data_IF_935403068844
#
_entry.id   IF_935403068844
#
_cell.length_a   1.000
_cell.length_b   1.000
_cell.length_c   1.000
_cell.angle_alpha   90.00
_cell.angle_beta   90.00
_cell.angle_gamma   90.00
#
_symmetry.space_group_name_H-M   'P 1'
#
loop_
_entity.id
_entity.type
_entity.pdbx_description
1 polymer ?
#
# COMPACT_ATOMS: atom_id res chain seq x y z
N UNK A 1 -3.93 -0.96 38.38
CA UNK A 1 -2.59 -0.19 39.16
C UNK A 1 -1.62 -1.38 39.45
N UNK A 2 -2.41 -2.73 39.16
CA UNK A 2 -2.03 -3.84 39.61
C UNK A 2 -0.32 -4.61 38.89
N UNK A 3 -0.78 -4.03 37.29
CA UNK A 3 0.57 -4.67 36.27
C UNK A 3 1.57 -3.63 36.75
N UNK A 4 1.50 -2.87 37.23
CA UNK A 4 2.48 -1.56 37.57
C UNK A 4 4.24 -2.19 38.34
N UNK A 5 3.81 -3.55 39.27
CA UNK A 5 4.06 -3.08 40.68
C UNK A 5 5.00 -4.97 40.24
N UNK A 6 4.83 -5.38 39.59
CA UNK A 6 5.61 -6.48 39.44
C UNK A 6 6.57 -6.63 38.31
N UNK A 7 6.68 -5.95 37.95
CA UNK A 7 7.98 -5.63 36.91
C UNK A 7 8.92 -4.57 37.61
N UNK A 8 9.10 -4.21 38.97
CA UNK A 8 10.29 -3.72 39.16
C UNK A 8 10.89 -4.43 40.37
N UNK A 9 10.70 -6.00 40.58
CA UNK A 9 11.56 -7.09 41.16
C UNK A 9 12.30 -7.75 40.19
N UNK A 10 12.40 -7.72 39.01
CA UNK A 10 13.48 -9.18 38.09
C UNK A 10 14.34 -8.23 37.58
N UNK A 11 14.75 -6.91 37.52
CA UNK A 11 15.63 -6.38 36.82
C UNK A 11 16.17 -4.61 37.64
N UNK A 12 16.75 -4.43 37.98
CA UNK A 12 17.15 -3.62 38.50
C UNK A 12 17.70 -2.28 37.82
N UNK A 13 18.71 -3.04 37.45
CA UNK A 13 19.60 -2.20 36.73
C UNK A 13 19.29 -1.43 34.97
N UNK A 14 18.18 -1.21 34.49
CA UNK A 14 17.40 -1.05 33.28
C UNK A 14 16.35 0.00 33.00
N UNK A 15 16.25 0.30 34.33
CA UNK A 15 15.97 1.84 34.80
C UNK A 15 16.33 3.31 34.22
N UNK A 16 17.78 3.43 33.97
CA UNK A 16 18.30 4.44 33.62
C UNK A 16 18.79 4.85 31.98
N UNK A 17 17.99 5.16 31.04
CA UNK A 17 18.21 5.42 30.00
C UNK A 17 17.48 4.64 28.67
N UNK A 18 15.81 3.91 28.76
CA UNK A 18 15.24 3.58 27.45
C UNK A 18 13.63 4.07 28.05
N UNK A 19 13.59 4.85 26.94
CA UNK A 19 11.78 5.60 26.83
C UNK A 19 10.70 4.43 26.99
N UNK A 20 9.55 5.23 27.76
CA UNK A 20 8.51 4.41 28.10
C UNK A 20 8.26 3.07 26.95
N UNK A 21 7.99 4.04 25.75
CA UNK A 21 7.80 2.78 24.68
C UNK A 21 8.84 1.72 24.30
N UNK A 22 10.03 1.45 24.31
CA UNK A 22 11.16 0.78 24.54
C UNK A 22 10.98 -0.69 25.78
N UNK A 23 10.34 -0.12 26.43
CA UNK A 23 10.23 -1.09 27.49
C UNK A 23 9.12 -1.96 27.12
N UNK A 24 8.37 -1.28 26.83
CA UNK A 24 6.25 -1.57 26.74
C UNK A 24 6.61 -2.99 25.38
N UNK A 25 7.86 -2.47 24.37
CA UNK A 25 8.27 -3.29 23.51
C UNK A 25 9.03 -4.46 24.19
N UNK A 26 9.53 -4.10 24.81
CA UNK A 26 10.64 -5.53 25.34
C UNK A 26 9.83 -6.40 26.80
N UNK A 27 8.60 -5.57 27.40
CA UNK A 27 7.57 -7.01 27.83
C UNK A 27 6.98 -7.32 26.93
N UNK A 28 6.19 -6.61 25.78
CA UNK A 28 5.42 -7.44 25.07
C UNK A 28 6.35 -8.49 24.43
N UNK A 29 7.55 -8.28 23.70
CA UNK A 29 8.38 -9.56 23.37
C UNK A 29 8.58 -10.64 24.47
N UNK A 30 9.07 -10.22 25.55
CA UNK A 30 8.80 -11.37 26.83
C UNK A 30 8.23 -12.02 27.28
N UNK A 31 6.72 -11.75 27.31
CA UNK A 31 5.42 -11.87 26.92
C UNK A 31 5.45 -13.49 26.17
N UNK A 32 5.60 -12.78 24.66
CA UNK A 32 5.94 -13.69 23.46
C UNK A 32 6.60 -15.15 23.61
N UNK A 33 8.00 -15.14 24.57
CA UNK A 33 9.00 -15.29 24.25
C UNK A 33 8.29 -16.89 25.50
N UNK A 34 8.12 -15.80 26.89
CA UNK A 34 7.80 -17.19 27.80
C UNK A 34 6.47 -17.90 27.68
N UNK A 35 5.57 -17.15 26.71
CA UNK A 35 4.20 -17.95 26.30
C UNK A 35 4.76 -19.33 25.10
N UNK A 36 6.21 -18.78 24.56
CA UNK A 36 6.58 -20.09 23.46
C UNK A 36 7.40 -21.32 23.86
N UNK A 37 7.52 -21.26 25.26
CA UNK A 37 8.48 -22.15 25.99
C UNK A 37 7.60 -23.02 26.82
N UNK A 38 6.27 -22.72 26.81
CA UNK A 38 5.33 -23.65 28.11
C UNK A 38 4.39 -24.29 26.94
N UNK A 39 4.29 -24.42 25.59
CA UNK A 39 3.82 -25.21 24.68
C UNK A 39 4.40 -26.25 24.52
N UNK A 40 4.82 -27.17 25.56
CA UNK A 40 4.85 -28.80 25.72
C UNK A 40 3.41 -29.17 26.04
N UNK A 41 2.84 -30.13 24.65
CA UNK A 41 1.54 -30.87 24.81
C UNK A 41 0.70 -30.02 24.53
N UNK A 42 0.08 -30.21 22.88
CA UNK A 42 -0.44 -30.67 22.19
C UNK A 42 -0.67 -30.60 20.94
N UNK A 43 -1.15 -31.45 19.43
CA UNK A 43 -0.90 -30.94 18.43
C UNK A 43 -1.48 -29.78 17.80
N UNK A 44 -0.43 -28.53 17.77
CA UNK A 44 -0.62 -27.63 17.57
C UNK A 44 -1.41 -27.62 15.83
N UNK A 45 -2.22 -27.00 15.35
CA UNK A 45 -2.30 -26.31 14.74
C UNK A 45 -1.58 -25.93 14.10
N UNK A 46 -0.66 -25.55 13.11
CA UNK A 46 0.52 -24.70 12.65
C UNK A 46 0.03 -23.54 12.40
N UNK A 47 0.50 -22.12 13.27
CA UNK A 47 0.21 -20.79 13.23
C UNK A 47 -0.01 -20.52 11.34
N UNK A 48 0.99 -21.40 10.76
CA UNK A 48 0.80 -21.04 9.17
C UNK A 48 -0.97 -21.38 8.33
N UNK A 49 -0.94 -22.70 9.58
CA UNK A 49 -2.42 -23.12 8.83
C UNK A 49 -3.69 -21.69 8.98
N UNK A 50 -3.76 -21.32 10.00
CA UNK A 50 -4.77 -20.39 10.59
C UNK A 50 -4.11 -19.41 9.94
N UNK A 51 -2.79 -18.71 9.48
CA UNK A 51 -2.70 -17.90 8.83
C UNK A 51 -3.46 -17.82 7.18
N UNK A 52 -2.94 -19.06 6.89
CA UNK A 52 -4.30 -19.53 5.29
C UNK A 52 -5.20 -19.22 6.12
N UNK A 53 -5.90 -19.55 6.69
CA UNK A 53 -7.78 -19.85 6.73
C UNK A 53 -8.16 -18.37 6.67
N UNK A 54 -7.15 -17.31 7.37
CA UNK A 54 -7.79 -16.21 7.49
C UNK A 54 -7.68 -15.22 6.28
N UNK A 55 -6.88 -15.30 5.60
CA UNK A 55 -6.43 -14.94 4.27
C UNK A 55 -7.51 -15.64 3.35
N UNK A 56 -7.71 -16.55 3.19
CA UNK A 56 -9.13 -17.09 2.23
C UNK A 56 -10.20 -16.32 2.55
N UNK A 57 -10.65 -16.20 3.68
CA UNK A 57 -11.33 -15.92 4.46
C UNK A 57 -11.51 -14.30 4.32
N UNK A 58 -10.63 -13.35 4.30
CA UNK A 58 -10.69 -11.68 3.96
C UNK A 58 -10.77 -11.75 2.65
N UNK A 59 -9.99 -12.77 1.59
CA UNK A 59 -10.29 -12.33 -0.05
C UNK A 59 -11.92 -12.92 -0.14
N UNK A 60 -12.96 -13.16 1.16
CA UNK A 60 -14.22 -13.19 0.48
C UNK A 60 -14.98 -15.14 0.20
N UNK A 61 -13.80 -15.88 0.43
CA UNK A 61 -14.47 -17.18 0.52
C UNK A 61 -14.95 -17.52 1.69
N UNK A 62 -16.46 -18.58 1.52
CA UNK A 62 -17.12 -18.63 2.40
C UNK A 62 -16.50 -19.57 3.46
N UNK A 63 -16.88 -19.10 4.52
CA UNK A 63 -16.42 -19.92 5.92
C UNK A 63 -16.78 -21.24 6.06
N UNK A 64 -17.81 -21.82 5.29
CA UNK A 64 -18.12 -22.91 5.56
C UNK A 64 -17.08 -24.13 4.25
N UNK A 65 -16.77 -23.53 3.42
CA UNK A 65 -15.95 -24.42 2.05
C UNK A 65 -14.41 -23.99 2.79
N UNK A 66 -13.85 -22.81 3.51
CA UNK A 66 -12.63 -22.93 4.24
C UNK A 66 -12.52 -23.81 5.37
N UNK A 67 -13.38 -24.26 6.10
CA UNK A 67 -14.05 -25.17 7.23
C UNK A 67 -13.57 -26.42 6.91
N UNK A 68 -14.56 -26.57 5.59
CA UNK A 68 -14.45 -27.90 5.52
C UNK A 68 -13.12 -28.75 4.36
N UNK A 69 -12.48 -27.36 3.75
CA UNK A 69 -11.19 -27.55 3.20
C UNK A 69 -9.90 -27.32 4.68
N UNK A 70 -9.81 -27.46 5.48
CA UNK A 70 -8.51 -26.96 6.50
C UNK A 70 -9.25 -28.13 7.76
N UNK A 71 -10.14 -28.75 7.46
CA UNK A 71 -11.20 -30.00 8.46
C UNK A 71 -11.18 -29.42 9.27
N UNK A 72 -12.04 -28.06 9.82
CA UNK A 72 -11.99 -27.37 11.16
C UNK A 72 -13.54 -27.04 11.72
N UNK A 73 -13.93 -26.76 12.70
CA UNK A 73 -15.64 -26.44 12.94
C UNK A 73 -15.60 -25.24 13.26
N UNK A 74 -16.43 -24.55 12.39
CA UNK A 74 -16.62 -22.84 12.55
C UNK A 74 -16.55 -22.50 13.49
N UNK A 75 -17.09 -22.93 14.65
CA UNK A 75 -16.42 -22.24 16.22
C UNK A 75 -15.29 -21.88 16.34
N UNK A 76 -14.33 -22.86 15.84
CA UNK A 76 -12.96 -22.80 16.00
C UNK A 76 -12.35 -21.49 15.08
N UNK A 77 -12.77 -21.17 14.54
CA UNK A 77 -12.63 -19.76 13.83
C UNK A 77 -12.84 -18.13 14.58
N UNK A 78 -14.11 -18.88 15.18
CA UNK A 78 -13.96 -17.55 15.82
C UNK A 78 -13.50 -17.47 17.03
N UNK A 79 -13.28 -18.35 17.78
CA UNK A 79 -12.24 -19.10 18.65
C UNK A 79 -11.03 -18.22 18.25
N UNK A 80 -10.10 -19.04 17.30
CA UNK A 80 -8.80 -18.14 16.44
C UNK A 80 -8.75 -16.29 16.35
N UNK A 81 -10.11 -15.85 16.07
CA UNK A 81 -10.75 -14.63 15.43
C UNK A 81 -9.80 -13.64 16.83
N UNK A 82 -10.64 -14.54 17.44
CA UNK A 82 -10.15 -13.20 19.15
C UNK A 82 -9.41 -13.57 19.77
N UNK A 83 -8.57 -14.88 19.56
CA UNK A 83 -7.21 -15.25 20.10
C UNK A 83 -6.56 -14.61 19.19
N UNK A 84 -6.39 -14.48 18.05
CA UNK A 84 -5.18 -14.04 17.16
C UNK A 84 -5.79 -12.45 16.36
N UNK A 85 -6.40 -12.00 17.30
CA UNK A 85 -7.33 -10.69 16.70
C UNK A 85 -5.99 -9.51 16.06
N UNK A 86 -4.99 -8.97 16.64
CA UNK A 86 -3.73 -8.70 16.08
C UNK A 86 -3.33 -9.03 14.76
N UNK A 87 -3.28 -10.71 14.94
CA UNK A 87 -2.82 -11.00 13.34
C UNK A 87 -3.69 -10.91 12.28
N UNK A 88 -5.06 -11.43 12.58
CA UNK A 88 -5.89 -10.83 11.54
C UNK A 88 -5.86 -9.51 11.08
N UNK A 89 -5.90 -8.45 11.71
CA UNK A 89 -5.86 -7.12 11.71
C UNK A 89 -4.73 -6.82 10.43
N UNK A 90 -3.57 -7.42 10.67
CA UNK A 90 -2.39 -7.30 10.04
C UNK A 90 -2.63 -8.25 8.66
N UNK A 91 -2.94 -9.15 8.58
CA UNK A 91 -3.52 -10.13 7.47
C UNK A 91 -4.77 -9.18 6.91
N UNK A 92 -5.42 -8.31 7.71
CA UNK A 92 -6.40 -7.90 6.62
C UNK A 92 -6.10 -6.32 6.06
N UNK A 93 -5.00 -6.03 6.62
CA UNK A 93 -4.35 -4.60 6.08
C UNK A 93 -3.31 -4.60 5.06
N UNK A 94 -2.85 -5.98 5.33
CA UNK A 94 -1.96 -6.59 3.91
C UNK A 94 -2.69 -6.73 2.67
N UNK A 95 -3.90 -7.16 2.67
CA UNK A 95 -4.47 -7.15 1.91
C UNK A 95 -5.21 -5.80 1.14
N UNK A 96 -5.67 -4.56 2.03
CA UNK A 96 -5.83 -3.43 1.61
C UNK A 96 -4.18 -2.67 0.81
N UNK A 97 -3.16 -2.69 1.56
CA UNK A 97 -1.90 -2.59 0.95
C UNK A 97 -1.84 -2.72 -0.40
N UNK A 98 -1.81 -4.23 -1.02
CA UNK A 98 -1.64 -4.62 -1.92
C UNK A 98 -2.28 -4.54 -2.69
N UNK A 99 -3.73 -4.31 -2.68
CA UNK A 99 -4.66 -3.23 -3.66
C UNK A 99 -4.48 -2.21 -3.79
N UNK A 100 -3.98 -1.36 -2.78
CA UNK A 100 -3.55 0.51 -3.08
C UNK A 100 -2.53 0.65 -4.08
N UNK A 101 -1.09 -0.37 -3.43
CA UNK A 101 -0.05 -0.43 -5.02
C UNK A 101 -0.54 -0.82 -6.53
N UNK A 102 -1.37 -2.30 -6.09
CA UNK A 102 -2.11 -2.21 -7.39
C UNK A 102 -2.80 -1.09 -8.17
N UNK A 103 -3.08 -0.49 -7.61
CA UNK A 103 -3.87 0.73 -7.87
C UNK A 103 -3.20 1.56 -8.47
N UNK A 104 -2.24 2.19 -7.43
CA UNK A 104 -1.20 3.46 -7.50
C UNK A 104 -0.36 2.42 -9.14
N UNK A 105 0.02 1.84 -9.28
CA UNK A 105 0.71 1.30 -10.46
C UNK A 105 -0.19 1.21 -11.35
N UNK A 106 -1.71 0.85 -11.47
CA UNK A 106 -1.81 0.99 -12.58
C UNK A 106 -2.21 2.61 -13.15
N UNK A 107 -2.94 3.64 -12.23
CA UNK A 107 -2.46 4.75 -12.32
C UNK A 107 -1.24 5.55 -13.18
N UNK A 108 -0.19 5.09 -12.32
CA UNK A 108 1.42 5.11 -12.89
C UNK A 108 1.58 4.90 -14.51
N UNK A 109 1.32 3.30 -14.79
CA UNK A 109 1.19 3.01 -16.02
C UNK A 109 0.07 3.91 -17.35
N UNK A 110 -1.14 4.55 -16.54
CA UNK A 110 -1.84 5.10 -17.13
C UNK A 110 -1.30 6.83 -17.43
N UNK A 111 -0.43 7.29 -17.02
CA UNK A 111 0.27 8.84 -17.17
C UNK A 111 0.93 8.67 -18.65
N UNK A 112 1.26 7.44 -19.41
CA UNK A 112 2.19 8.30 -20.75
C UNK A 112 1.12 8.31 -21.35
N UNK A 113 0.29 7.19 -21.63
CA UNK A 113 -0.75 7.20 -22.22
C UNK A 113 -1.82 8.65 -22.41
N UNK A 114 -2.16 9.40 -21.29
CA UNK A 114 -2.65 10.21 -20.87
C UNK A 114 -2.06 11.83 -21.62
N UNK A 115 -0.06 11.87 -21.64
CA UNK A 115 0.66 12.68 -21.98
C UNK A 115 0.24 12.23 -23.19
N UNK A 116 0.68 11.27 -24.17
CA UNK A 116 0.19 11.08 -25.29
C UNK A 116 -0.84 11.94 -26.27
N UNK A 117 -2.23 11.39 -25.63
CA UNK A 117 -3.08 12.29 -25.65
C UNK A 117 -3.65 13.57 -25.75
N UNK A 118 -3.17 14.05 -24.55
CA UNK A 118 -3.34 15.85 -24.62
C UNK A 118 -1.97 16.40 -25.93
N UNK A 119 -0.85 15.11 -26.14
CA UNK A 119 -0.35 16.21 -27.41
C UNK A 119 -1.24 15.97 -29.02
N UNK A 120 -2.04 14.83 -29.10
CA UNK A 120 -2.59 14.45 -29.98
C UNK A 120 -4.11 15.63 -29.65
N UNK A 121 -4.17 15.48 -28.97
CA UNK A 121 -5.50 16.48 -28.72
C UNK A 121 -5.11 18.09 -29.29
N UNK A 122 -3.78 18.44 -28.98
CA UNK A 122 -3.44 19.49 -29.50
C UNK A 122 -3.04 19.84 -31.33
N UNK A 123 -2.68 18.32 -31.53
CA UNK A 123 -2.36 18.60 -33.38
C UNK A 123 -0.98 18.12 -32.55
N UNK A 124 0.18 17.86 -32.24
CA UNK A 124 1.13 18.08 -32.24
C UNK A 124 1.71 17.31 -32.68
N UNK A 125 3.26 17.11 -32.89
CA UNK A 125 3.66 16.22 -33.65
C UNK A 125 5.36 15.77 -32.46
N UNK A 126 5.49 14.62 -32.20
CA UNK A 126 6.89 14.31 -30.93
C UNK A 126 7.79 15.70 -30.86
N UNK A 127 8.19 15.57 -31.92
CA UNK A 127 9.49 16.91 -32.16
C UNK A 127 8.83 18.40 -31.55
N UNK A 128 7.49 18.89 -32.09
CA UNK A 128 7.09 19.91 -32.16
C UNK A 128 6.97 19.87 -30.82
N UNK A 129 6.06 19.11 -29.66
CA UNK A 129 6.02 19.18 -28.25
C UNK A 129 7.14 19.51 -27.36
N UNK A 130 8.30 18.43 -28.19
CA UNK A 130 9.94 18.81 -27.73
C UNK A 130 10.26 19.62 -27.36
N UNK A 131 10.25 20.88 -28.78
CA UNK A 131 10.72 22.37 -29.08
C UNK A 131 10.34 22.93 -27.64
N UNK A 132 8.60 22.73 -28.10
CA UNK A 132 7.72 23.90 -26.90
C UNK A 132 8.02 23.62 -25.66
N UNK A 133 8.82 22.39 -25.27
CA UNK A 133 8.90 21.97 -23.88
C UNK A 133 10.12 22.50 -23.55
N UNK A 134 10.72 22.68 -24.19
CA UNK A 134 12.71 22.66 -24.15
C UNK A 134 13.31 21.32 -23.78
N UNK A 135 12.74 20.26 -24.07
CA UNK A 135 13.19 19.23 -24.49
C UNK A 135 13.74 18.09 -25.68
N UNK A 136 14.26 17.18 -25.90
CA UNK A 136 14.84 15.91 -26.80
C UNK A 136 13.25 15.43 -27.29
N UNK A 137 13.19 15.33 -28.74
CA UNK A 137 11.73 14.26 -29.38
C UNK A 137 12.18 12.97 -28.83
N UNK A 138 13.40 12.56 -28.69
CA UNK A 138 13.70 10.73 -27.49
C UNK A 138 13.20 11.43 -26.44
N UNK A 139 13.25 11.98 -25.74
CA UNK A 139 12.87 12.09 -24.38
C UNK A 139 11.11 12.06 -23.76
N UNK A 140 10.45 12.90 -25.08
CA UNK A 140 9.05 12.65 -25.11
C UNK A 140 8.88 11.41 -25.65
N UNK A 141 9.29 11.00 -26.61
CA UNK A 141 8.96 9.13 -26.91
C UNK A 141 9.02 8.22 -25.69
N UNK A 142 10.16 8.21 -25.07
CA UNK A 142 10.39 7.27 -23.84
C UNK A 142 9.27 7.96 -22.78
N UNK A 143 9.03 9.44 -22.53
CA UNK A 143 7.28 9.60 -21.31
C UNK A 143 6.54 8.84 -21.78
N UNK A 144 5.79 9.21 -23.24
CA UNK A 144 5.19 8.38 -24.20
C UNK A 144 5.00 6.84 -24.19
N UNK A 145 6.04 5.98 -23.95
CA UNK A 145 6.43 5.00 -23.71
C UNK A 145 6.63 4.46 -22.19
N UNK A 146 6.70 5.06 -21.22
CA UNK A 146 6.80 5.07 -19.98
C UNK A 146 8.44 4.67 -19.55
N UNK A 147 8.81 4.78 -20.36
CA UNK A 147 10.11 4.33 -19.86
C UNK A 147 10.70 5.16 -18.91
N UNK A 148 10.28 7.06 -18.99
CA UNK A 148 11.15 8.43 -18.21
C UNK A 148 9.87 8.74 -17.78
N UNK A 149 10.21 8.85 -16.64
CA UNK A 149 8.87 10.08 -16.26
C UNK A 149 8.68 11.36 -16.45
N UNK A 150 7.82 12.01 -16.76
CA UNK A 150 7.56 13.70 -16.89
C UNK A 150 7.91 14.71 -15.38
N UNK A 151 8.81 15.36 -15.54
CA UNK A 151 9.30 16.18 -14.69
C UNK A 151 8.67 17.08 -14.32
N UNK A 152 8.84 18.18 -12.99
CA UNK A 152 7.83 18.94 -12.94
C UNK A 152 7.79 19.96 -13.28
N UNK A 153 9.29 20.68 -14.09
CA UNK A 153 9.14 21.76 -15.19
C UNK A 153 8.30 21.57 -15.74
N UNK A 154 7.95 20.55 -16.81
CA UNK A 154 7.05 20.14 -17.91
C UNK A 154 6.10 20.10 -18.15
N UNK A 155 5.68 19.52 -16.53
CA UNK A 155 3.96 20.30 -15.86
C UNK A 155 3.75 21.91 -15.86
N UNK A 156 4.79 22.37 -15.85
CA UNK A 156 4.65 24.26 -15.43
C UNK A 156 4.45 24.78 -16.80
N UNK A 157 5.53 24.41 -17.86
CA UNK A 157 5.44 24.54 -19.48
C UNK A 157 4.25 24.01 -19.82
N UNK A 158 3.45 22.92 -19.48
CA UNK A 158 2.26 22.74 -20.44
C UNK A 158 0.92 23.34 -20.14
N UNK A 159 1.18 23.85 -18.52
CA UNK A 159 0.02 24.66 -18.20
C UNK A 159 0.56 25.67 -18.68
N UNK A 160 1.19 26.84 -18.79
CA UNK A 160 1.68 28.06 -19.48
C UNK A 160 1.19 27.48 -20.60
N UNK A 161 1.62 27.05 -21.33
CA UNK A 161 1.84 27.10 -22.85
C UNK A 161 0.41 26.62 -23.41
N UNK A 162 -0.03 25.79 -22.86
CA UNK A 162 -1.05 24.82 -23.34
C UNK A 162 -2.47 24.98 -22.67
N UNK A 163 -2.48 25.48 -21.31
CA UNK A 163 -3.21 25.56 -20.51
C UNK A 163 -3.37 24.16 -19.74
N UNK A 164 -2.85 22.89 -19.82
CA UNK A 164 -3.31 21.67 -19.60
C UNK A 164 -3.80 21.74 -18.45
N UNK A 165 -4.59 20.80 -17.74
CA UNK A 165 -4.80 20.27 -16.53
C UNK A 165 -3.97 19.25 -15.80
N UNK A 166 -2.93 19.35 -15.00
CA UNK A 166 -2.06 18.08 -14.41
C UNK A 166 -2.72 17.16 -13.72
N UNK A 167 -4.34 17.55 -13.30
CA UNK A 167 -4.66 16.56 -12.61
C UNK A 167 -5.59 15.26 -13.73
N UNK A 168 -5.29 15.94 -14.72
CA UNK A 168 -5.78 14.97 -16.04
C UNK A 168 -4.89 14.26 -16.25
N UNK A 169 -3.76 14.55 -16.12
CA UNK A 169 -2.17 13.84 -16.41
C UNK A 169 -2.24 13.17 -15.67
N UNK A 170 -2.41 12.90 -13.74
CA UNK A 170 -1.96 12.57 -13.16
C UNK A 170 -2.95 11.84 -12.68
N UNK A 171 -3.86 11.63 -12.38
CA UNK A 171 -4.89 11.26 -12.02
C UNK A 171 -6.23 10.54 -12.99
N UNK A 172 -6.17 11.85 -14.19
CA UNK A 172 -7.51 11.33 -15.30
C UNK A 172 -8.68 11.63 -14.88
N UNK A 173 -8.72 12.84 -13.72
CA UNK A 173 -9.80 13.42 -13.27
C UNK A 173 -9.88 15.00 -13.95
N UNK A 174 -11.26 15.31 -14.16
CA UNK A 174 -10.93 16.63 -14.85
C UNK A 174 -11.45 16.64 -16.48
N UNK A 175 -11.67 18.10 -16.82
CA UNK A 175 -10.82 18.19 -18.05
C UNK A 175 -9.63 18.71 -18.86
N UNK A 176 -9.41 17.79 -19.95
CA UNK A 176 -7.73 17.87 -20.18
C UNK A 176 -7.48 19.18 -20.06
N UNK A 177 -7.94 20.59 -20.56
CA UNK A 177 -7.50 21.95 -20.54
C UNK A 177 -8.72 22.55 -19.49
N UNK A 178 -8.51 23.77 -18.85
CA UNK A 178 -8.88 24.55 -18.39
C UNK A 178 -9.52 25.33 -19.59
N UNK A 179 -11.15 25.87 -19.83
CA UNK A 179 -12.16 25.94 -20.21
C UNK A 179 -11.82 24.93 -21.42
N UNK A 180 -11.88 23.69 -21.41
CA UNK A 180 -12.17 22.88 -22.33
C UNK A 180 -11.59 22.71 -23.75
N UNK A 181 -10.66 23.51 -24.21
CA UNK A 181 -9.69 23.91 -25.42
C UNK A 181 -8.50 24.30 -24.83
N UNK A 182 -7.67 23.87 -25.75
CA UNK A 182 -6.09 24.23 -25.31
C UNK A 182 -5.99 26.03 -25.67
N UNK A 183 -4.82 26.54 -25.19
CA UNK A 183 -5.06 28.22 -25.03
C UNK A 183 -4.91 28.09 -26.24
N UNK A 184 -5.07 29.14 -26.94
CA UNK A 184 -4.92 29.83 -28.34
C UNK A 184 -3.49 30.33 -27.92
N UNK A 185 -2.46 29.96 -29.35
CA UNK A 185 -1.25 30.53 -29.47
C UNK A 185 -1.07 31.65 -30.16
#
# INVERSE_FOLDING_TARGET
>A
MILSIKCSIVFPKLRRQQSKSTLYRICNLKILIEDFNTMGKNKKVSLEIIKKVFREFINGKDLNAVAKEYNFQKTTFYTWRAKYQDLYNEIKNEDLEELEKKHIEAIYNSIPKRFKDIRETIGLTQFEMAKALNSSQKAISFIELGKNQIQVSMFLKLYKIYGVNPNYILLGEGHKFFGNKPFSN
#
